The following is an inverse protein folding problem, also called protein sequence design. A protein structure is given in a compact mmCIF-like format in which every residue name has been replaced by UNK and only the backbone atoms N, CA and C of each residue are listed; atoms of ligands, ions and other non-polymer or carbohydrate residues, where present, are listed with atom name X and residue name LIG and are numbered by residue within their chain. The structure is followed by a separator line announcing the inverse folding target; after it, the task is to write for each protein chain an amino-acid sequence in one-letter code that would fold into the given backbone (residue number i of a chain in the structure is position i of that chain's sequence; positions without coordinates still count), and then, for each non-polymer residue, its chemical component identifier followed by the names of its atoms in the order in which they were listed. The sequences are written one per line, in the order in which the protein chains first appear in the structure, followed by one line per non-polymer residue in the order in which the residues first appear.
data_IF_619596050583
#
_entry.id   IF_619596050583
#
_cell.length_a   1.000
_cell.length_b   1.000
_cell.length_c   1.000
_cell.angle_alpha   90.00
_cell.angle_beta   90.00
_cell.angle_gamma   90.00
#
_symmetry.space_group_name_H-M   'P 1'
#
loop_
_entity.id
_entity.type
_entity.pdbx_description
1 polymer ?
#
# COMPACT_ATOMS: atom_id res chain seq x y z
N UNK A 1 -4.81 7.92 18.99
CA UNK A 1 -4.44 9.31 18.14
C UNK A 1 -4.36 8.52 16.98
N UNK A 2 -4.96 8.55 16.04
CA UNK A 2 -4.50 7.87 14.73
C UNK A 2 -3.07 8.68 14.24
N UNK A 3 -2.01 7.69 14.00
CA UNK A 3 -0.88 8.49 13.16
C UNK A 3 -1.12 8.66 11.92
N UNK A 4 -1.21 10.38 11.56
CA UNK A 4 -1.39 10.18 10.41
C UNK A 4 0.48 10.28 9.80
N UNK A 5 0.42 9.29 9.60
CA UNK A 5 1.80 8.94 8.94
C UNK A 5 1.61 9.76 6.96
N UNK A 6 2.96 11.04 7.09
CA UNK A 6 2.46 11.49 5.28
C UNK A 6 3.76 10.58 4.81
N UNK A 7 3.19 10.26 3.60
CA UNK A 7 3.98 9.79 2.64
C UNK A 7 4.02 10.70 1.08
N UNK A 8 4.49 10.45 0.56
CA UNK A 8 4.88 10.93 -0.93
C UNK A 8 4.08 10.26 -2.08
N UNK A 9 3.76 8.99 -1.66
CA UNK A 9 3.46 8.32 -3.20
C UNK A 9 1.54 8.07 -2.40
N UNK A 10 1.45 7.90 -1.00
CA UNK A 10 0.33 7.42 -0.57
C UNK A 10 -0.57 8.53 -0.75
N UNK A 11 -1.98 8.31 -0.91
CA UNK A 11 -3.30 9.46 -0.40
C UNK A 11 -4.52 8.17 0.11
N UNK A 12 -5.16 9.10 0.13
CA UNK A 12 -6.88 8.18 0.57
C UNK A 12 -7.70 9.06 -0.21
N UNK A 13 -8.70 8.37 -0.61
CA UNK A 13 -9.75 8.70 -1.01
C UNK A 13 -11.34 8.18 -0.89
N UNK A 14 -11.95 8.86 0.08
CA UNK A 14 -13.08 7.65 0.65
C UNK A 14 -14.34 7.49 -0.70
N UNK A 15 -13.95 7.91 -1.78
CA UNK A 15 -14.67 7.12 -2.97
C UNK A 15 -13.97 6.02 -3.43
N UNK A 16 -12.94 5.71 -2.80
CA UNK A 16 -12.17 4.39 -3.80
C UNK A 16 -12.07 3.61 -2.56
N UNK A 17 -12.27 2.42 -2.80
CA UNK A 17 -11.71 1.63 -1.84
C UNK A 17 -12.10 1.74 -0.42
N UNK A 18 -13.58 2.67 -0.11
CA UNK A 18 -14.29 2.77 1.09
C UNK A 18 -12.95 3.76 2.29
N UNK A 19 -11.83 4.61 1.41
CA UNK A 19 -10.68 5.96 2.05
C UNK A 19 -9.51 4.47 2.52
N UNK A 20 -9.12 3.28 1.76
CA UNK A 20 -8.13 2.60 2.46
C UNK A 20 -6.79 3.05 1.45
N UNK A 21 -5.74 3.26 2.39
CA UNK A 21 -4.26 4.08 1.53
C UNK A 21 -4.46 2.90 0.10
N UNK A 22 -4.29 4.21 -0.56
CA UNK A 22 -3.84 4.02 -2.20
C UNK A 22 -2.29 4.65 -2.61
N UNK A 23 -2.18 4.22 -4.00
CA UNK A 23 -0.79 4.89 -4.40
C UNK A 23 -1.35 5.91 -5.17
N UNK A 24 -0.54 7.15 -5.08
CA UNK A 24 -1.39 8.61 -5.75
C UNK A 24 -0.78 8.16 -7.47
N UNK A 25 -2.00 8.02 -8.21
CA UNK A 25 -1.84 7.89 -9.90
C UNK A 25 -2.95 6.55 -10.19
N UNK A 26 -1.96 5.02 -10.05
CA UNK A 26 -2.82 3.89 -10.16
C UNK A 26 -3.72 4.02 -9.06
N UNK A 27 -4.92 3.15 -8.80
CA UNK A 27 -6.16 2.92 -7.84
C UNK A 27 -5.70 1.01 -7.60
N UNK A 28 -4.00 1.66 -7.15
CA UNK A 28 -3.23 0.18 -6.69
C UNK A 28 -3.31 0.61 -5.01
N UNK A 29 -3.69 -0.42 -4.08
CA UNK A 29 -3.95 -0.59 -2.54
C UNK A 29 -2.46 -0.67 -2.24
N UNK A 30 -2.15 0.20 -1.08
CA UNK A 30 -1.12 -0.24 -0.09
C UNK A 30 -1.11 -1.69 0.40
N UNK A 31 -2.10 -2.28 0.39
CA UNK A 31 -1.96 -4.06 1.20
C UNK A 31 -1.72 -4.24 0.04
N UNK A 32 -2.02 -4.58 -1.37
CA UNK A 32 -1.45 -5.67 -2.62
C UNK A 32 -0.28 -5.47 -2.48
N UNK A 33 0.51 -4.27 -2.69
CA UNK A 33 1.91 -4.33 -2.86
C UNK A 33 2.58 -4.38 -1.36
N UNK A 34 1.71 -4.74 0.33
CA UNK A 34 2.64 -5.52 1.09
C UNK A 34 2.31 -6.73 0.92
N UNK A 35 1.00 -7.58 0.65
CA UNK A 35 0.59 -8.77 0.18
C UNK A 35 1.75 -9.06 -0.91
N UNK A 36 2.13 -8.79 -2.12
CA UNK A 36 3.47 -9.40 -2.77
C UNK A 36 4.69 -9.30 -1.93
N UNK A 37 4.36 -8.34 -0.98
CA UNK A 37 6.18 -8.28 -0.35
C UNK A 37 6.24 -9.89 0.68
N UNK A 38 5.14 -9.63 1.52
CA UNK A 38 4.73 -10.55 2.30
C UNK A 38 4.99 -12.07 2.03
N UNK A 39 4.42 -12.65 0.42
CA UNK A 39 4.40 -13.41 -0.15
C UNK A 39 5.79 -13.44 -0.65
N UNK A 40 6.76 -12.93 0.19
CA UNK A 40 8.32 -13.16 -0.49
C UNK A 40 8.63 -12.65 -1.59
N UNK A 41 7.75 -12.14 -2.37
CA UNK A 41 8.56 -11.19 -3.77
C UNK A 41 9.19 -9.65 -3.07
N UNK A 42 10.75 -9.99 -3.34
CA UNK A 42 11.41 -8.56 -3.38
C UNK A 42 10.82 -7.24 -3.56
N UNK A 43 10.86 -6.20 -3.17
CA UNK A 43 10.57 -4.80 -3.10
C UNK A 43 10.57 -4.73 -4.33
N UNK A 44 12.18 -4.88 -4.96
CA UNK A 44 12.12 -4.03 -6.56
C UNK A 44 11.79 -4.76 -7.43
N UNK A 45 11.37 -6.32 -7.27
CA UNK A 45 10.12 -7.22 -8.02
C UNK A 45 8.60 -6.89 -7.85
N UNK A 46 8.34 -6.23 -7.13
CA UNK A 46 6.78 -6.21 -6.87
C UNK A 46 5.84 -5.46 -8.48
N UNK A 47 6.52 -4.53 -8.96
CA UNK A 47 6.02 -3.79 -10.19
C UNK A 47 5.94 -5.25 -11.04
N UNK A 48 6.77 -6.45 -11.34
CA UNK A 48 6.23 -6.86 -12.35
C UNK A 48 4.67 -7.45 -11.92
N UNK A 49 4.35 -7.44 -10.93
CA UNK A 49 3.41 -8.38 -10.55
C UNK A 49 2.09 -7.52 -10.57
N UNK A 50 2.39 -6.05 -10.28
CA UNK A 50 1.49 -5.27 -10.10
C UNK A 50 1.87 -3.88 -11.06
N UNK A 51 1.57 -4.06 -12.25
CA UNK A 51 1.76 -3.41 -13.34
C UNK A 51 1.30 -1.46 -12.88
N UNK A 52 2.11 -0.47 -13.77
CA UNK A 52 1.63 0.51 -13.52
C UNK A 52 2.15 1.60 -11.83
N UNK A 53 3.13 0.61 -10.94
CA UNK A 53 3.65 1.35 -10.28
C UNK A 53 5.03 1.27 -9.84
N UNK A 54 5.91 2.22 -9.75
CA UNK A 54 7.29 2.01 -10.13
C UNK A 54 7.89 1.68 -8.61
N UNK A 55 9.04 1.45 -8.75
CA UNK A 55 10.14 1.13 -7.65
C UNK A 55 9.75 1.42 -6.43
N UNK A 56 9.93 3.22 -6.40
CA UNK A 56 9.95 4.43 -6.12
C UNK A 56 8.50 4.51 -4.76
N UNK A 57 7.51 4.23 -5.71
CA UNK A 57 6.35 3.98 -5.09
C UNK A 57 6.21 2.55 -4.22
N UNK A 58 6.72 1.81 -4.20
CA UNK A 58 6.58 0.49 -3.66
C UNK A 58 7.38 0.42 -2.50
N UNK A 59 8.62 1.58 -2.40
CA UNK A 59 9.63 1.39 -1.77
C UNK A 59 8.34 2.81 -0.88
N UNK A 60 8.37 3.35 -1.16
CA UNK A 60 7.67 4.83 -0.28
C UNK A 60 5.75 3.84 0.62
N UNK A 61 5.53 2.79 -0.02
CA UNK A 61 4.15 2.67 0.22
C UNK A 61 4.73 0.63 0.88
N UNK A 62 5.56 0.23 0.89
CA UNK A 62 6.26 -0.35 2.23
C UNK A 62 7.00 0.35 3.33
N UNK A 63 7.59 1.48 3.47
CA UNK A 63 7.80 2.44 4.41
C UNK A 63 6.57 2.75 5.00
N UNK A 64 5.58 3.84 4.69
CA UNK A 64 4.10 3.47 5.12
C UNK A 64 3.38 2.76 5.75
N UNK A 65 3.61 1.49 5.16
CA UNK A 65 2.88 -0.02 5.64
C UNK A 65 3.72 -0.21 7.55
N UNK A 66 4.73 0.11 6.74
CA UNK A 66 5.90 -0.06 8.36
C UNK A 66 5.38 0.63 9.48
N UNK A 67 4.71 2.07 9.05
CA UNK A 67 4.42 2.63 9.70
C UNK A 67 2.86 2.93 10.48
N UNK A 68 2.24 2.24 9.59
CA UNK A 68 0.93 2.16 9.80
C UNK A 68 0.22 0.31 9.66
N UNK A 69 1.10 -0.18 10.20
CA UNK A 69 0.44 -2.40 10.00
C UNK A 69 -0.31 -2.68 10.55
N UNK A 70 -0.80 -2.23 11.75
CA UNK A 70 -2.06 -2.49 12.16
C UNK A 70 -3.44 -2.07 11.44
N UNK A 71 -3.80 -0.86 10.78
CA UNK A 71 -4.55 0.04 9.72
C UNK A 71 -4.32 -1.10 8.57
N UNK A 72 -3.04 -1.25 7.92
CA UNK A 72 -2.96 -2.08 6.50
C UNK A 72 -3.64 -3.50 7.08
N UNK A 73 -3.18 -3.61 8.32
CA UNK A 73 -3.34 -5.50 8.25
C UNK A 73 -4.77 -5.38 8.59
N UNK A 74 -5.69 -4.67 9.14
CA UNK A 74 -6.90 -4.84 9.48
C UNK A 74 -7.83 -5.11 7.72
N UNK A 75 -7.19 -4.22 7.24
CA UNK A 75 -7.93 -4.32 5.25
C UNK A 75 -7.50 -5.99 4.92
N UNK A 76 -6.49 -6.29 5.28
CA UNK A 76 -6.56 -7.70 4.65
C UNK A 76 -7.31 -8.91 5.27
N UNK A 77 -8.00 -8.34 6.57
CA UNK A 77 -8.56 -9.13 7.11
C UNK A 77 -10.02 -8.48 6.49
N UNK A 78 -10.37 -7.65 6.40
CA UNK A 78 -11.54 -7.60 5.69
C UNK A 78 -12.04 -8.27 4.36
N UNK A 79 -11.05 -8.16 3.20
CA UNK A 79 -11.67 -8.83 1.87
C UNK A 79 -10.74 -10.21 1.90
N UNK A 80 -10.80 -11.02 2.79
CA UNK A 80 -10.63 -12.51 3.45
C UNK A 80 -12.01 -13.27 3.65
#
# INVERSE_FOLDING_TARGET
MPRTTTSRYVTRDPEILQGEPIIVGPRVAVRDLVEAWKAGTLPEQIYRKIPFVTTAQVFDALSFYLDNQTEIDEYRDFYR
#
